data_IF_706211357320
#
_entry.id   IF_706211357320
#
_cell.length_a   1.000
_cell.length_b   1.000
_cell.length_c   1.000
_cell.angle_alpha   90.00
_cell.angle_beta   90.00
_cell.angle_gamma   90.00
#
_symmetry.space_group_name_H-M   'P 1'
#
loop_
_entity.id
_entity.type
_entity.pdbx_description
1 polymer ?
#
# COMPACT_ATOMS: atom_id res chain seq x y z
N UNK A 1 9.65 12.92 -39.19
CA UNK A 1 9.22 13.62 -37.55
C UNK A 1 8.60 13.42 -36.79
N UNK A 2 9.33 12.83 -35.98
CA UNK A 2 7.93 11.64 -35.17
C UNK A 2 7.40 12.71 -33.38
N UNK A 3 6.16 12.75 -33.76
CA UNK A 3 5.45 13.12 -32.56
C UNK A 3 5.31 12.30 -31.39
N UNK A 4 6.47 12.85 -30.53
CA UNK A 4 6.24 11.74 -29.15
C UNK A 4 5.06 12.56 -28.43
N UNK A 5 3.53 12.08 -28.54
CA UNK A 5 2.52 12.56 -27.75
C UNK A 5 3.17 12.18 -26.21
N UNK A 6 4.00 13.05 -25.38
CA UNK A 6 3.89 12.43 -24.27
C UNK A 6 2.84 12.23 -23.56
N UNK A 7 2.24 11.15 -23.29
CA UNK A 7 1.18 9.87 -22.74
C UNK A 7 1.96 11.08 -20.92
N UNK A 8 1.42 12.07 -20.62
CA UNK A 8 1.01 11.72 -19.55
C UNK A 8 0.62 10.75 -18.99
N UNK A 9 1.01 9.85 -17.89
CA UNK A 9 0.03 9.04 -16.96
C UNK A 9 -0.69 10.48 -16.15
N UNK A 10 -1.87 10.82 -16.61
CA UNK A 10 -2.86 11.17 -15.41
C UNK A 10 -3.79 9.76 -15.01
N UNK A 11 -2.65 9.66 -13.89
CA UNK A 11 -3.24 8.33 -12.93
C UNK A 11 -4.64 9.87 -12.13
N UNK A 12 -5.67 8.73 -12.78
CA UNK A 12 -6.86 9.89 -12.17
C UNK A 12 -6.79 9.69 -10.41
N UNK A 13 -6.00 10.83 -9.49
CA UNK A 13 -5.85 11.00 -8.81
C UNK A 13 -6.92 11.61 -8.02
N UNK A 14 -7.79 10.75 -8.02
CA UNK A 14 -9.59 10.61 -7.07
C UNK A 14 -8.79 10.88 -5.79
N UNK A 15 -8.75 11.51 -5.05
CA UNK A 15 -8.76 11.63 -3.78
C UNK A 15 -9.39 10.67 -3.19
N UNK A 16 -8.32 9.80 -2.21
CA UNK A 16 -9.05 7.96 -1.69
C UNK A 16 -8.65 7.09 -2.46
N UNK A 17 -8.09 6.97 -3.59
CA UNK A 17 -7.96 6.07 -4.54
C UNK A 17 -6.34 5.63 -4.26
N UNK A 18 -5.86 4.10 -3.56
CA UNK A 18 -5.19 3.14 -3.76
C UNK A 18 -4.21 3.32 -4.72
N UNK A 19 -2.70 3.42 -5.16
CA UNK A 19 -1.86 3.80 -5.67
C UNK A 19 -0.19 3.55 -4.89
N UNK A 20 0.43 3.89 -6.20
CA UNK A 20 1.64 3.68 -6.21
C UNK A 20 2.24 5.22 -5.44
N UNK A 21 2.66 5.42 -4.64
CA UNK A 21 3.03 6.46 -4.10
C UNK A 21 2.20 7.14 -3.00
N UNK A 22 0.66 6.64 -2.28
CA UNK A 22 0.33 6.75 -1.47
C UNK A 22 0.49 6.35 -0.24
N UNK A 23 0.15 7.59 0.78
CA UNK A 23 0.98 7.18 2.02
C UNK A 23 -0.75 6.67 2.68
N UNK A 24 -0.58 5.52 3.82
CA UNK A 24 -1.26 4.65 3.82
C UNK A 24 -1.38 4.54 5.35
N UNK A 25 -2.33 4.44 6.52
CA UNK A 25 -2.19 3.92 7.70
C UNK A 25 -3.20 2.31 7.47
N UNK A 26 -2.15 1.40 8.28
CA UNK A 26 -2.68 0.16 8.28
C UNK A 26 -3.62 -0.23 9.68
N UNK A 27 -4.71 -1.01 9.07
CA UNK A 27 -5.79 -0.88 9.80
C UNK A 27 -5.75 -2.94 9.76
N UNK A 28 -6.17 -3.38 11.01
CA UNK A 28 -6.64 -4.34 11.73
C UNK A 28 -7.60 -4.58 10.79
N UNK A 29 -7.76 -6.16 9.75
CA UNK A 29 -8.65 -6.48 8.87
C UNK A 29 -9.84 -7.04 9.84
N UNK A 30 -10.66 -7.59 9.47
CA UNK A 30 -12.23 -7.93 10.49
C UNK A 30 -12.23 -9.82 10.44
N UNK A 31 -11.57 -9.81 9.38
CA UNK A 31 -11.69 -11.43 8.93
C UNK A 31 -10.09 -11.68 7.77
N UNK A 32 -9.02 -12.29 7.74
CA UNK A 32 -8.02 -13.32 6.95
C UNK A 32 -7.06 -11.58 7.29
N UNK A 33 -6.08 -12.33 6.50
CA UNK A 33 -4.71 -11.19 6.35
C UNK A 33 -3.93 -10.86 7.59
N UNK A 34 -2.57 -10.24 7.31
CA UNK A 34 -1.96 -10.57 8.65
C UNK A 34 -2.07 -9.61 8.96
N UNK A 35 -1.79 -9.57 10.50
CA UNK A 35 -1.74 -8.41 11.24
C UNK A 35 -0.49 -7.92 11.79
N UNK A 36 -0.18 -6.22 12.14
CA UNK A 36 1.07 -6.18 11.96
C UNK A 36 1.22 -4.96 12.86
N UNK A 37 2.21 -5.03 13.61
CA UNK A 37 2.04 -3.68 14.80
C UNK A 37 3.94 -3.60 14.69
N UNK A 38 4.56 -2.34 15.29
CA UNK A 38 5.54 -2.05 15.70
C UNK A 38 6.84 -2.14 16.23
N UNK A 39 7.44 -2.38 16.52
CA UNK A 39 8.62 -2.80 17.41
C UNK A 39 8.38 -2.34 19.21
N UNK A 40 7.39 -1.91 19.42
CA UNK A 40 6.98 -1.33 20.76
C UNK A 40 5.45 -2.31 21.13
N UNK A 41 5.04 -3.03 19.83
CA UNK A 41 3.77 -3.42 19.69
C UNK A 41 2.51 -2.79 19.40
N UNK A 42 2.55 -1.37 19.20
CA UNK A 42 1.57 -0.63 18.79
C UNK A 42 0.96 -0.90 17.37
N UNK A 43 0.17 -0.82 17.34
CA UNK A 43 -0.85 -0.92 15.43
C UNK A 43 -1.12 0.24 15.08
N UNK A 44 -0.10 1.51 15.12
CA UNK A 44 -0.34 2.43 14.93
C UNK A 44 1.17 2.86 13.23
N UNK A 45 0.62 2.31 12.19
CA UNK A 45 1.35 2.17 11.38
C UNK A 45 1.35 2.54 9.95
N UNK A 46 2.33 3.55 9.68
CA UNK A 46 2.02 4.99 8.66
C UNK A 46 3.19 4.07 7.95
N UNK A 47 3.02 3.98 6.53
CA UNK A 47 3.90 3.73 5.41
C UNK A 47 3.34 4.26 3.83
N UNK A 48 4.12 3.84 2.67
CA UNK A 48 4.00 4.25 1.52
C UNK A 48 3.66 3.05 0.43
N UNK A 49 2.72 3.03 -0.39
CA UNK A 49 2.86 2.06 -1.20
C UNK A 49 3.65 1.98 -2.43
N UNK A 50 4.34 1.30 -2.67
CA UNK A 50 5.71 0.67 -3.27
C UNK A 50 5.34 -0.23 -4.48
N UNK A 51 4.25 -0.80 -4.54
CA UNK A 51 3.54 -1.55 -5.71
C UNK A 51 2.40 -2.64 -5.41
N UNK A 52 2.30 -3.26 -6.70
CA UNK A 52 0.85 -4.44 -6.36
C UNK A 52 1.55 -5.47 -5.32
N UNK A 53 0.67 -6.14 -4.41
CA UNK A 53 1.01 -7.04 -3.43
C UNK A 53 1.61 -8.33 -4.67
N UNK A 54 2.25 -9.47 -3.87
CA UNK A 54 3.25 -10.61 -4.96
C UNK A 54 1.88 -11.42 -5.57
N UNK A 55 2.15 -12.02 -6.26
CA UNK A 55 1.96 -12.96 -7.28
C UNK A 55 0.38 -12.38 -7.99
N UNK A 56 0.11 -11.08 -7.79
CA UNK A 56 -1.44 -10.73 -8.54
C UNK A 56 -0.91 -10.23 -9.92
N UNK A 57 -1.75 -10.67 -10.61
CA UNK A 57 -1.94 -10.81 -12.19
C UNK A 57 -2.97 -9.29 -12.00
N UNK A 58 -2.27 -7.79 -11.56
CA UNK A 58 -2.72 -6.83 -11.83
C UNK A 58 -2.26 -6.42 -13.44
N UNK A 59 -3.22 -5.22 -14.16
CA UNK A 59 -2.74 -4.66 -14.93
C UNK A 59 -2.81 -4.90 -16.29
N UNK A 60 -3.68 -6.10 -16.61
CA UNK A 60 -4.85 -6.35 -17.86
C UNK A 60 -5.93 -5.75 -17.97
N UNK A 61 -6.34 -5.44 -18.93
CA UNK A 61 -7.96 -4.84 -19.21
C UNK A 61 -8.21 -6.11 -18.90
N UNK A 62 -9.54 -5.75 -17.87
CA UNK A 62 -10.70 -6.68 -17.29
C UNK A 62 -10.35 -7.44 -16.69
N UNK A 63 -8.93 -7.42 -15.78
CA UNK A 63 -8.80 -7.84 -13.89
C UNK A 63 -9.01 -6.72 -13.22
N UNK A 64 -10.01 -7.32 -11.94
CA UNK A 64 -10.45 -5.93 -11.43
C UNK A 64 -9.10 -5.43 -10.41
N UNK A 65 -9.76 -4.75 -9.51
CA UNK A 65 -8.34 -3.40 -8.76
C UNK A 65 -7.61 -4.52 -7.71
N UNK A 66 -6.28 -4.17 -7.50
CA UNK A 66 -5.75 -4.91 -6.50
C UNK A 66 -6.41 -5.24 -5.01
N UNK A 67 -5.78 -6.49 -5.32
CA UNK A 67 -6.35 -6.97 -3.92
C UNK A 67 -5.45 -6.66 -2.92
N UNK A 68 -4.36 -6.74 -2.74
CA UNK A 68 -3.21 -5.91 -1.96
C UNK A 68 -2.06 -5.49 -2.47
N UNK A 69 -1.45 -4.65 -1.39
CA UNK A 69 -0.10 -3.98 -2.08
C UNK A 69 0.94 -4.07 -1.53
N UNK A 70 2.13 -3.76 -1.60
CA UNK A 70 3.37 -3.76 -0.83
C UNK A 70 3.52 -2.18 -0.56
N UNK A 71 3.44 -2.30 1.46
CA UNK A 71 3.99 -1.29 1.69
C UNK A 71 4.96 -1.29 2.36
N UNK A 72 5.74 0.09 1.93
CA UNK A 72 7.13 0.01 2.75
C UNK A 72 6.73 1.09 4.01
N UNK A 73 7.66 0.85 5.11
CA UNK A 73 7.51 1.22 6.33
C UNK A 73 9.15 2.22 6.73
N UNK A 74 8.71 3.51 7.71
CA UNK A 74 9.52 4.03 8.09
C UNK A 74 10.62 3.46 9.33
N UNK A 75 9.89 2.43 10.02
CA UNK A 75 10.28 1.97 10.94
C UNK A 75 9.77 0.24 10.47
N UNK A 76 10.94 -0.36 10.51
CA UNK A 76 10.69 -2.64 10.62
C UNK A 76 9.43 -2.66 11.68
N UNK A 77 8.51 -3.45 10.68
CA UNK A 77 7.07 -3.44 11.35
C UNK A 77 7.01 -5.39 11.63
N UNK A 78 6.18 -5.67 12.84
CA UNK A 78 6.21 -6.94 12.95
C UNK A 78 4.64 -7.80 12.54
N UNK A 79 4.93 -9.39 12.60
CA UNK A 79 3.34 -9.76 12.50
C UNK A 79 3.01 -9.95 14.42
N UNK A 80 1.68 -9.75 14.23
CA UNK A 80 1.71 -10.16 15.66
C UNK A 80 1.55 -11.13 16.91
N UNK A 81 1.52 -12.21 15.64
CA UNK A 81 2.59 -13.77 15.94
C UNK A 81 4.25 -13.46 16.03
N UNK A 82 4.67 -12.32 16.09
CA UNK A 82 6.34 -12.14 16.08
C UNK A 82 7.04 -12.36 15.14
N UNK A 83 6.64 -12.23 13.91
CA UNK A 83 7.54 -12.32 12.63
C UNK A 83 8.27 -10.87 12.29
N UNK A 84 9.25 -11.30 11.63
CA UNK A 84 9.76 -10.09 11.49
C UNK A 84 11.07 -9.85 11.72
N UNK A 85 12.03 -8.65 12.23
CA UNK A 85 11.16 -7.46 10.96
C UNK A 85 11.18 -7.56 9.99
N UNK A 86 10.21 -6.51 9.43
CA UNK A 86 9.65 -5.93 7.85
C UNK A 86 9.94 -4.68 7.17
N UNK A 87 11.20 -4.23 6.51
CA UNK A 87 10.94 -3.30 6.11
C UNK A 87 9.94 -2.26 5.34
N UNK A 88 9.70 -3.86 4.83
CA UNK A 88 8.32 -3.96 3.44
C UNK A 88 7.39 -5.21 3.65
N UNK A 89 5.85 -5.07 3.86
CA UNK A 89 4.92 -5.92 3.98
C UNK A 89 4.00 -5.75 2.46
N UNK A 90 3.48 -6.97 2.19
CA UNK A 90 2.26 -7.34 0.98
C UNK A 90 0.99 -7.26 2.40
N UNK A 91 0.17 -6.06 2.43
CA UNK A 91 -0.89 -5.65 3.29
C UNK A 91 -2.27 -5.93 2.60
N UNK A 92 -3.11 -6.38 2.54
CA UNK A 92 -4.89 -6.58 1.79
C UNK A 92 -4.93 -4.90 1.55
N UNK A 93 -6.00 -4.54 0.57
CA UNK A 93 -6.48 -3.22 0.19
C UNK A 93 -7.36 -2.95 1.14
N UNK A 94 -8.44 -3.55 1.57
CA UNK A 94 -9.18 -3.50 2.77
C UNK A 94 -8.86 -3.26 4.27
N UNK A 95 -7.28 -3.26 4.07
CA UNK A 95 -6.61 -2.83 5.34
C UNK A 95 -6.12 -1.15 5.37
N UNK A 96 -5.87 -0.58 3.92
CA UNK A 96 -4.80 0.49 3.85
C UNK A 96 -6.26 1.40 3.98
N UNK A 97 -6.04 2.74 4.25
CA UNK A 97 -7.04 3.65 4.96
C UNK A 97 -6.02 4.93 4.20
N UNK A 98 -5.94 5.52 3.12
CA UNK A 98 -5.32 6.61 2.53
C UNK A 98 -5.49 8.11 3.71
N UNK A 99 -3.88 8.92 3.99
CA UNK A 99 -3.49 9.69 4.83
C UNK A 99 -3.74 10.82 4.03
N UNK A 100 -3.95 12.07 4.59
CA UNK A 100 -3.39 13.30 3.82
C UNK A 100 -2.47 13.35 4.35
N UNK A 101 -1.43 13.98 3.05
CA UNK A 101 -0.05 14.15 3.58
C UNK A 101 -0.33 16.14 4.26
N UNK A 102 0.37 16.29 5.22
CA UNK A 102 0.30 17.27 6.11
C UNK A 102 1.21 18.35 4.58
N UNK A 103 0.61 18.82 3.90
CA UNK A 103 1.04 19.93 3.40
C UNK A 103 1.51 21.35 4.03
N UNK A 104 2.27 21.81 5.01
CA UNK A 104 2.66 22.80 5.52
C UNK A 104 3.43 23.95 4.69
#
# INVERSE_FOLDING_TARGET
MWNRKRRTPAGDESPGALGIGALVRVVDATTGGEQWVDADGSGDLVGVVVGPGGNQIVGYPGVGEPLSWTVAFDEPVYTKDGRGPFERATVLSRQLVPVEPDVS
#
